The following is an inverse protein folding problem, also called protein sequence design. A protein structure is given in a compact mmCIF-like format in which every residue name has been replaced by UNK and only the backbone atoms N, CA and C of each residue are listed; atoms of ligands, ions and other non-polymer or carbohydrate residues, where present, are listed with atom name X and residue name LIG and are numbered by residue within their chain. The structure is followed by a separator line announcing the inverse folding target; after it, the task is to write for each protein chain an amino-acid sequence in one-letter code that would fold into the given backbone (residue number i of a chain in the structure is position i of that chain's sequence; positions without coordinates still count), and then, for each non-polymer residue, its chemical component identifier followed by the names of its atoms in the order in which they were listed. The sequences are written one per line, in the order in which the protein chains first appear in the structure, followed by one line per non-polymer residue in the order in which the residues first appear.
data_IF_758658474504
#
_entry.id   IF_758658474504
#
_cell.length_a   1.000
_cell.length_b   1.000
_cell.length_c   1.000
_cell.angle_alpha   90.00
_cell.angle_beta   90.00
_cell.angle_gamma   90.00
#
_symmetry.space_group_name_H-M   'P 1'
#
loop_
_entity.id
_entity.type
_entity.pdbx_description
1 polymer ?
#
# COMPACT_ATOMS: atom_id res chain seq x y z
N UNK A 1 -19.05 -16.61 -5.24
CA UNK A 1 -17.32 -16.32 -5.89
C UNK A 1 -17.04 -15.65 -4.86
N UNK A 2 -15.57 -16.33 -4.38
CA UNK A 2 -15.11 -15.01 -3.49
C UNK A 2 -14.92 -13.51 -4.04
N UNK A 3 -15.32 -12.97 -3.34
CA UNK A 3 -14.55 -11.66 -3.81
C UNK A 3 -13.28 -11.15 -3.11
N UNK A 4 -12.58 -10.66 -4.10
CA UNK A 4 -10.88 -10.17 -3.22
C UNK A 4 -11.38 -9.12 -2.88
N UNK A 5 -11.12 -8.21 -1.91
CA UNK A 5 -11.35 -7.21 -0.85
C UNK A 5 -9.48 -6.41 0.04
N UNK A 6 -9.82 -5.33 -0.76
CA UNK A 6 -8.88 -4.25 0.06
C UNK A 6 -9.79 -4.31 1.98
N UNK A 7 -9.06 -4.77 2.94
CA UNK A 7 -9.65 -4.58 4.05
C UNK A 7 -8.43 -3.32 4.74
N UNK A 8 -8.70 -2.82 5.91
CA UNK A 8 -8.05 -1.14 5.94
C UNK A 8 -8.62 -1.29 7.81
N UNK A 9 -7.13 -0.95 8.15
CA UNK A 9 -6.89 -0.76 9.72
C UNK A 9 -6.18 0.71 9.86
N UNK A 10 -7.34 1.14 10.46
CA UNK A 10 -6.85 2.52 10.88
C UNK A 10 -6.64 2.93 12.55
N UNK A 11 -5.45 3.81 12.85
CA UNK A 11 -4.83 3.63 14.11
C UNK A 11 -4.00 4.77 14.76
N UNK A 12 -5.19 5.14 15.56
CA UNK A 12 -4.25 7.24 15.45
C UNK A 12 -4.26 7.27 14.33
N UNK A 13 -3.09 8.08 13.43
CA UNK A 13 -2.57 8.63 12.43
C UNK A 13 -2.12 7.59 11.22
N UNK A 14 -2.25 6.33 11.49
CA UNK A 14 -1.11 5.41 10.44
C UNK A 14 -2.58 3.93 10.20
N UNK A 15 -2.98 4.50 8.42
CA UNK A 15 -3.40 3.56 7.71
C UNK A 15 -2.88 2.70 7.93
N UNK A 16 -3.03 1.40 7.68
CA UNK A 16 -2.84 0.28 7.22
C UNK A 16 -3.25 -0.03 6.43
N UNK A 17 -3.18 -0.69 4.88
CA UNK A 17 -3.84 -1.28 3.93
C UNK A 17 -3.63 -2.35 3.72
N UNK A 18 -4.54 -3.88 3.67
CA UNK A 18 -4.29 -5.04 3.59
C UNK A 18 -4.88 -5.07 2.08
N UNK A 19 -3.57 -5.36 1.33
CA UNK A 19 -3.93 -5.61 0.23
C UNK A 19 -4.78 -6.83 -0.47
N UNK A 20 -5.39 -7.16 -1.83
CA UNK A 20 -5.76 -8.04 -2.16
C UNK A 20 -4.66 -9.29 -2.42
N UNK A 21 -5.54 -10.42 -3.22
CA UNK A 21 -4.33 -11.96 -3.41
C UNK A 21 -3.82 -11.00 -5.18
N UNK A 22 -4.74 -10.55 -5.67
CA UNK A 22 -4.44 -9.75 -7.12
C UNK A 22 -4.51 -8.05 -6.98
N UNK A 23 -3.64 -7.57 -7.13
CA UNK A 23 -3.36 -6.12 -7.06
C UNK A 23 -3.33 -5.88 -9.02
N UNK A 24 -4.24 -5.57 -9.31
CA UNK A 24 -4.41 -5.47 -10.76
C UNK A 24 -4.79 -3.88 -10.86
N UNK A 25 -5.65 -3.56 -12.23
CA UNK A 25 -6.18 -2.66 -12.77
C UNK A 25 -7.82 -2.26 -12.05
N UNK A 26 -8.57 -3.07 -11.95
CA UNK A 26 -9.47 -2.86 -11.03
C UNK A 26 -9.79 -3.12 -9.74
N UNK A 27 -8.92 -3.62 -8.98
CA UNK A 27 -8.52 -3.85 -7.49
C UNK A 27 -8.13 -2.06 -6.88
N UNK A 28 -6.80 -1.84 -7.67
CA UNK A 28 -6.59 -0.58 -7.68
C UNK A 28 -7.17 0.24 -7.79
N UNK A 29 -8.24 0.57 -8.90
CA UNK A 29 -9.21 1.60 -9.02
C UNK A 29 -10.11 1.70 -7.96
N UNK A 30 -10.56 0.32 -7.40
CA UNK A 30 -11.39 0.20 -6.14
C UNK A 30 -10.75 0.60 -4.90
N UNK A 31 -9.46 0.50 -4.71
CA UNK A 31 -8.22 1.52 -3.61
C UNK A 31 -8.14 2.08 -3.47
N UNK A 32 -7.87 3.01 -4.65
CA UNK A 32 -7.73 4.80 -4.87
C UNK A 32 -8.98 5.34 -4.44
N UNK A 33 -10.65 4.90 -4.47
CA UNK A 33 -11.64 5.18 -4.75
C UNK A 33 -11.41 5.69 -3.11
N UNK A 34 -11.21 4.33 -2.32
CA UNK A 34 -11.38 4.11 -0.90
C UNK A 34 -10.58 4.60 -0.15
N UNK A 35 -9.04 4.90 -0.12
CA UNK A 35 -8.48 5.58 0.10
C UNK A 35 -8.55 6.98 -0.12
N UNK A 36 -8.98 7.69 -1.09
CA UNK A 36 -9.56 8.84 -1.23
C UNK A 36 -10.82 9.16 0.10
N UNK A 37 -11.48 8.57 0.22
CA UNK A 37 -12.36 8.85 1.31
C UNK A 37 -11.93 8.76 2.33
N UNK A 38 -11.19 7.61 2.69
CA UNK A 38 -10.25 7.95 4.26
C UNK A 38 -9.71 9.35 4.33
N UNK A 39 -8.88 9.64 3.29
CA UNK A 39 -7.77 10.37 3.69
C UNK A 39 -9.09 11.70 3.76
N UNK A 40 -9.44 12.05 3.13
CA UNK A 40 -10.47 13.32 3.81
C UNK A 40 -11.27 12.98 4.34
N UNK A 41 -11.50 12.26 5.46
CA UNK A 41 -12.30 11.55 6.70
C UNK A 41 -10.93 11.90 8.03
N UNK A 42 -9.69 11.48 7.77
CA UNK A 42 -8.91 11.39 8.64
C UNK A 42 -7.15 11.60 8.37
N UNK A 43 -7.54 12.30 9.30
CA UNK A 43 -5.47 12.73 9.64
C UNK A 43 -4.62 11.71 9.26
N UNK A 44 -3.66 11.09 8.17
CA UNK A 44 -3.19 10.35 8.28
C UNK A 44 -1.64 10.75 7.87
N UNK A 45 -0.74 10.48 8.84
CA UNK A 45 0.82 10.91 8.10
C UNK A 45 1.66 9.59 8.34
N UNK A 46 0.88 8.33 8.55
CA UNK A 46 1.91 7.28 7.74
C UNK A 46 0.75 6.03 7.41
N UNK A 47 0.94 5.52 5.64
CA UNK A 47 0.28 4.65 5.07
C UNK A 47 1.41 3.44 5.20
N UNK A 48 0.90 2.24 5.33
CA UNK A 48 1.41 1.12 5.35
C UNK A 48 0.46 -0.04 4.48
N UNK A 49 1.21 -0.36 3.75
CA UNK A 49 1.07 -1.65 2.39
C UNK A 49 1.32 -2.44 3.12
N UNK A 50 0.24 -3.58 3.01
CA UNK A 50 0.27 -4.61 3.67
C UNK A 50 0.39 -5.87 2.21
N UNK A 51 1.49 -6.59 2.49
CA UNK A 51 1.78 -7.40 0.62
C UNK A 51 1.43 -8.66 1.02
N UNK A 52 1.33 -8.86 2.38
CA UNK A 52 0.85 -11.18 2.44
C UNK A 52 0.55 -11.63 2.42
N UNK A 53 -1.26 -11.38 1.58
CA UNK A 53 -1.75 -11.78 0.80
C UNK A 53 -1.71 -11.51 -0.76
N UNK A 54 -1.02 -10.83 -0.96
CA UNK A 54 -0.89 -10.51 -2.55
C UNK A 54 0.17 -11.37 -2.94
N UNK A 55 -0.35 -12.11 -4.24
CA UNK A 55 0.39 -13.07 -4.94
C UNK A 55 0.68 -12.74 -6.39
N UNK A 56 0.00 -11.42 -7.10
CA UNK A 56 0.03 -11.13 -7.99
C UNK A 56 -0.06 -8.86 -8.31
N UNK A 57 0.76 -8.48 -9.38
CA UNK A 57 0.34 -6.71 -9.12
C UNK A 57 0.85 -6.28 -10.19
N UNK A 58 -0.27 -5.66 -11.19
CA UNK A 58 0.68 -5.23 -12.23
C UNK A 58 0.83 -3.79 -12.06
N UNK A 59 0.70 -3.31 -13.33
CA UNK A 59 1.40 -1.43 -13.48
C UNK A 59 0.67 -0.64 -12.76
N UNK A 60 -1.01 -1.31 -12.81
CA UNK A 60 -1.33 -0.09 -12.17
C UNK A 60 -1.77 -0.21 -10.61
N UNK A 61 -0.78 -1.28 -9.97
CA UNK A 61 -0.55 -1.74 -8.47
C UNK A 61 0.76 -0.09 -7.85
N UNK A 62 1.64 -0.58 -8.97
CA UNK A 62 3.10 0.06 -8.70
C UNK A 62 2.11 1.89 -8.97
N UNK A 63 1.29 2.12 -9.88
CA UNK A 63 1.02 3.34 -9.79
C UNK A 63 -0.13 3.90 -8.75
N UNK A 64 -0.69 2.62 -8.21
CA UNK A 64 -1.39 3.71 -6.43
C UNK A 64 0.03 3.90 -5.35
N UNK A 65 0.58 2.73 -5.50
CA UNK A 65 1.60 2.88 -4.36
C UNK A 65 2.32 4.10 -4.49
N UNK A 66 2.66 5.39 -6.04
CA UNK A 66 3.87 5.93 -6.28
C UNK A 66 2.93 7.41 -5.70
N UNK A 67 1.03 7.08 -6.10
CA UNK A 67 0.27 8.04 -5.97
C UNK A 67 0.43 8.38 -4.34
N UNK A 68 0.28 7.32 -3.70
CA UNK A 68 -0.07 7.72 -2.08
C UNK A 68 1.52 8.25 -1.61
N UNK A 69 2.58 7.84 -2.28
CA UNK A 69 4.02 8.42 -1.79
C UNK A 69 3.80 9.64 -2.42
N UNK A 70 3.56 10.55 -3.01
CA UNK A 70 3.16 11.68 -3.73
C UNK A 70 2.59 12.54 -2.81
N UNK A 71 1.72 11.68 -2.17
CA UNK A 71 0.52 12.60 -1.13
C UNK A 71 1.00 13.03 -0.07
N UNK A 72 1.64 11.68 0.32
CA UNK A 72 2.18 11.34 2.15
C UNK A 72 3.22 12.89 1.69
N UNK A 73 4.57 12.78 1.23
CA UNK A 73 5.40 13.31 0.75
C UNK A 73 5.34 15.31 1.24
N UNK A 74 3.85 15.18 0.34
CA UNK A 74 3.68 16.50 0.29
C UNK A 74 2.95 16.87 1.96
N UNK A 75 2.35 16.11 2.48
CA UNK A 75 1.82 16.87 4.65
C UNK A 75 3.21 16.14 4.89
N UNK A 76 4.49 16.05 4.71
CA UNK A 76 5.46 15.14 5.78
C UNK A 76 5.45 13.79 6.13
N UNK A 77 4.22 13.26 5.45
CA UNK A 77 4.09 11.61 6.15
C UNK A 77 5.18 10.60 5.48
N UNK A 78 4.56 9.48 5.50
CA UNK A 78 5.65 8.29 4.88
C UNK A 78 5.13 6.92 4.43
N UNK A 79 5.17 6.68 3.89
CA UNK A 79 4.73 5.35 3.58
C UNK A 79 6.25 4.23 3.41
N UNK A 80 5.27 3.00 4.05
CA UNK A 80 5.72 2.18 4.49
C UNK A 80 5.42 0.70 3.94
N UNK A 81 5.92 -0.51 3.62
CA UNK A 81 5.65 -1.80 2.94
C UNK A 81 6.09 -2.85 3.44
N UNK A 82 5.33 -4.06 4.03
CA UNK A 82 5.47 -4.99 4.07
C UNK A 82 4.98 -6.31 3.91
N UNK A 83 6.05 -7.38 3.70
CA UNK A 83 5.47 -8.62 3.56
C UNK A 83 5.07 -8.79 2.32
N UNK A 84 5.92 -8.76 1.23
CA UNK A 84 6.02 -8.80 -0.08
C UNK A 84 6.34 -10.44 -0.39
N UNK A 85 6.02 -11.36 -1.14
CA UNK A 85 6.70 -12.52 -1.39
C UNK A 85 7.84 -11.81 -2.64
N UNK A 86 9.05 -13.22 -3.25
CA UNK A 86 9.53 -12.98 -4.17
C UNK A 86 9.35 -11.97 -5.37
N UNK A 87 8.10 -12.54 -5.89
CA UNK A 87 7.33 -12.50 -7.35
C UNK A 87 6.87 -10.61 -7.11
N UNK A 88 6.35 -10.78 -6.16
CA UNK A 88 5.69 -9.30 -6.04
C UNK A 88 6.87 -7.90 -5.78
N UNK A 89 8.04 -8.32 -4.88
CA UNK A 89 8.83 -7.45 -4.51
C UNK A 89 9.85 -7.58 -5.79
N UNK A 90 10.03 -8.14 -6.95
CA UNK A 90 10.46 -8.12 -8.08
C UNK A 90 9.94 -6.88 -8.76
N UNK A 91 8.82 -6.84 -8.98
CA UNK A 91 7.21 -5.95 -9.79
C UNK A 91 8.32 -4.29 -9.19
N UNK A 92 8.15 -4.44 -7.09
CA UNK A 92 7.97 -3.57 -6.90
C UNK A 92 9.77 -2.55 -7.31
N UNK A 93 10.37 -3.47 -7.46
CA UNK A 93 11.93 -3.14 -7.55
C UNK A 93 11.97 -2.90 -8.89
N UNK A 94 11.10 -3.17 -10.01
CA UNK A 94 11.09 -2.98 -11.31
C UNK A 94 10.33 -1.78 -11.69
N UNK A 95 9.42 -1.00 -10.64
CA UNK A 95 9.05 -0.11 -10.74
C UNK A 95 9.29 1.43 -9.94
N UNK A 96 10.29 0.98 -9.95
CA UNK A 96 11.57 2.13 -8.92
C UNK A 96 10.92 1.85 -7.56
N UNK A 97 9.89 1.21 -6.71
CA UNK A 97 9.54 1.25 -5.20
C UNK A 97 10.06 1.45 -4.00
N UNK A 98 11.30 0.59 -4.51
CA UNK A 98 12.19 0.85 -3.16
C UNK A 98 13.48 1.83 -3.36
N UNK A 99 13.25 2.64 -4.01
CA UNK A 99 14.17 3.51 -4.22
C UNK A 99 13.27 4.95 -3.08
N UNK A 100 12.08 4.83 -3.01
CA UNK A 100 11.43 5.65 -2.57
C UNK A 100 10.63 5.24 -1.42
N UNK A 101 10.91 3.87 -1.00
CA UNK A 101 9.69 3.61 0.27
C UNK A 101 10.59 2.75 0.45
N UNK A 102 10.00 2.31 1.81
CA UNK A 102 11.28 1.02 2.77
C UNK A 102 10.08 -0.17 2.67
N UNK A 103 11.05 -1.22 2.57
CA UNK A 103 10.28 -2.57 2.61
C UNK A 103 10.84 -3.55 3.91
N UNK A 104 9.75 -3.83 4.86
CA UNK A 104 9.70 -4.38 5.94
C UNK A 104 9.54 -5.99 6.04
N UNK A 105 10.30 -6.66 6.75
CA UNK A 105 9.87 -8.08 6.84
C UNK A 105 8.31 -8.81 7.55
N UNK A 106 8.11 -7.68 8.51
CA UNK A 106 7.15 -7.46 9.33
C UNK A 106 6.16 -6.56 9.85
N UNK A 107 4.95 -6.45 9.86
CA UNK A 107 4.01 -5.63 10.28
C UNK A 107 4.46 -4.52 11.05
N UNK A 108 5.76 -5.43 12.29
CA UNK A 108 6.30 -4.28 13.79
C UNK A 108 6.92 -3.54 13.21
N UNK A 109 7.64 -4.08 12.42
CA UNK A 109 8.82 -2.78 11.65
C UNK A 109 8.47 -1.77 11.14
N UNK A 110 7.55 -2.35 10.07
CA UNK A 110 6.38 -1.56 8.98
C UNK A 110 6.13 -0.12 9.84
N UNK A 111 5.50 -0.54 10.81
CA UNK A 111 4.73 0.53 12.28
C UNK A 111 5.50 1.27 12.95
N UNK A 112 6.71 0.76 13.72
CA UNK A 112 7.47 1.39 14.38
C UNK A 112 8.86 2.05 13.97
N UNK A 113 9.21 1.63 12.28
CA UNK A 113 9.68 2.33 11.56
C UNK A 113 9.24 3.52 10.51
#
# INVERSE_FOLDING_TARGET
MTKQEVTYEAKGQILIIHLPKELDHHSSRNLKYETDLLFAENYINKVIFDFSKTEFMDSSGVGILLNRYKQMARSGGKVNLYGANRQVNSILMMGGIMKLMEHYDTKEEAVFR
#
